data_IF_510092121475
#
_entry.id   IF_510092121475
#
_cell.length_a   1.000
_cell.length_b   1.000
_cell.length_c   1.000
_cell.angle_alpha   90.00
_cell.angle_beta   90.00
_cell.angle_gamma   90.00
#
_symmetry.space_group_name_H-M   'P 1'
#
loop_
_entity.id
_entity.type
_entity.pdbx_description
1 polymer ?
#
# COMPACT_ATOMS: atom_id res chain seq x y z
N UNK A 1 -21.60 -2.01 -20.16
CA UNK A 1 -20.88 -2.04 -18.52
C UNK A 1 -21.44 -0.66 -18.45
N UNK A 2 -22.01 -0.36 -17.19
CA UNK A 2 -22.59 0.85 -16.59
C UNK A 2 -21.65 2.00 -16.75
N UNK A 3 -21.63 3.04 -17.33
CA UNK A 3 -20.37 4.43 -17.23
C UNK A 3 -20.07 4.40 -16.18
N UNK A 4 -20.87 4.38 -15.00
CA UNK A 4 -20.51 4.74 -13.99
C UNK A 4 -19.57 3.70 -12.98
N UNK A 5 -20.38 2.18 -13.31
CA UNK A 5 -18.71 1.40 -12.72
C UNK A 5 -17.17 0.73 -13.21
N UNK A 6 -17.33 1.96 -14.65
CA UNK A 6 -16.21 1.84 -15.45
C UNK A 6 -15.17 2.96 -14.92
N UNK A 7 -15.75 4.59 -14.31
CA UNK A 7 -15.18 5.18 -13.65
C UNK A 7 -14.60 4.51 -12.84
N UNK A 8 -15.82 3.80 -11.53
CA UNK A 8 -14.60 3.56 -10.56
C UNK A 8 -13.79 1.89 -10.55
N UNK A 9 -14.33 1.47 -11.34
CA UNK A 9 -13.13 0.18 -12.53
C UNK A 9 -11.51 1.10 -12.21
N UNK A 10 -11.96 1.94 -13.13
CA UNK A 10 -10.46 3.26 -13.32
C UNK A 10 -10.26 3.93 -12.19
N UNK A 11 -11.02 4.14 -10.69
CA UNK A 11 -10.58 4.47 -9.62
C UNK A 11 -9.62 3.28 -9.41
N UNK A 12 -10.02 2.53 -8.84
CA UNK A 12 -9.59 0.96 -8.69
C UNK A 12 -8.26 0.66 -9.54
N UNK A 13 -8.32 0.48 -10.48
CA UNK A 13 -7.11 0.61 -11.61
C UNK A 13 -5.62 1.43 -11.10
N UNK A 14 -5.97 2.39 -10.79
CA UNK A 14 -5.25 3.79 -10.40
C UNK A 14 -4.63 3.75 -9.28
N UNK A 15 -5.50 3.42 -8.15
CA UNK A 15 -4.65 2.54 -6.67
C UNK A 15 -3.93 1.60 -6.94
N UNK A 16 -4.91 0.44 -7.61
CA UNK A 16 -3.35 -0.52 -7.54
C UNK A 16 -2.38 -0.17 -8.54
N UNK A 17 -1.71 0.22 -9.31
CA UNK A 17 -1.45 0.70 -10.02
C UNK A 17 -0.12 1.46 -9.21
N UNK A 18 -0.43 2.32 -8.81
CA UNK A 18 -0.08 3.30 -7.55
C UNK A 18 0.81 2.21 -6.38
N UNK A 19 0.24 1.50 -6.06
CA UNK A 19 0.73 0.32 -5.09
C UNK A 19 1.73 -0.43 -5.55
N UNK A 20 1.52 -0.76 -7.18
CA UNK A 20 2.63 -1.64 -7.83
C UNK A 20 4.25 -0.71 -8.17
N UNK A 21 3.53 0.50 -8.03
CA UNK A 21 4.46 1.46 -8.21
C UNK A 21 5.29 2.11 -7.19
N UNK A 22 4.72 1.78 -6.19
CA UNK A 22 5.45 2.19 -4.76
C UNK A 22 6.52 1.49 -4.55
N UNK A 23 5.85 -0.30 -5.07
CA UNK A 23 6.75 -1.44 -4.71
C UNK A 23 8.24 -1.55 -5.40
N UNK A 24 7.81 -1.02 -6.76
CA UNK A 24 8.80 -1.22 -7.74
C UNK A 24 10.27 -0.30 -6.96
N UNK A 25 9.23 0.98 -6.92
CA UNK A 25 10.33 1.83 -6.40
C UNK A 25 11.04 1.88 -4.95
N UNK A 26 10.25 1.11 -3.91
CA UNK A 26 11.41 1.11 -2.57
C UNK A 26 12.34 -0.55 -2.67
N UNK A 27 12.01 -1.70 -3.87
CA UNK A 27 12.92 -2.55 -4.27
C UNK A 27 14.02 -2.22 -5.22
N UNK A 28 14.13 -1.06 -5.69
CA UNK A 28 15.25 -0.37 -6.64
C UNK A 28 15.88 0.72 -5.43
N UNK A 29 15.17 0.98 -4.52
CA UNK A 29 15.77 1.90 -4.14
C UNK A 29 15.37 2.08 -2.67
N UNK A 30 15.63 1.22 -1.44
CA UNK A 30 15.26 1.10 -0.06
C UNK A 30 15.50 2.23 0.82
N UNK A 31 16.45 3.32 0.29
CA UNK A 31 16.57 4.63 1.15
C UNK A 31 15.32 5.64 1.10
N UNK A 32 14.61 5.46 -0.07
CA UNK A 32 13.14 5.90 -0.07
C UNK A 32 12.54 6.11 0.91
N UNK A 33 12.60 5.02 2.17
CA UNK A 33 12.12 5.15 3.84
C UNK A 33 12.64 6.74 4.09
N UNK A 34 13.62 7.10 3.85
CA UNK A 34 14.25 8.38 4.41
C UNK A 34 13.38 9.61 4.18
N UNK A 35 12.69 9.36 3.07
CA UNK A 35 12.08 10.77 2.32
C UNK A 35 10.28 10.70 3.09
N UNK A 36 10.08 11.88 3.50
CA UNK A 36 8.76 12.05 4.41
C UNK A 36 7.58 12.30 3.04
N UNK A 37 7.76 12.16 1.92
CA UNK A 37 6.90 12.22 0.72
C UNK A 37 6.78 10.79 0.59
N UNK A 38 7.92 10.29 0.64
CA UNK A 38 7.07 8.60 0.26
C UNK A 38 6.50 7.87 1.41
N UNK A 39 6.85 7.81 2.35
CA UNK A 39 6.43 7.47 3.41
C UNK A 39 4.63 7.53 3.51
N UNK A 40 4.36 8.87 3.51
CA UNK A 40 2.98 9.60 3.26
C UNK A 40 2.48 8.98 1.93
N UNK A 41 2.38 8.60 0.89
CA UNK A 41 2.23 8.37 -0.50
C UNK A 41 2.01 6.69 -0.07
N UNK A 42 3.27 5.44 0.81
CA UNK A 42 3.09 4.75 1.40
C UNK A 42 1.89 4.55 2.48
N UNK A 43 1.78 5.42 3.06
CA UNK A 43 0.64 5.67 4.54
C UNK A 43 -0.65 5.98 3.87
N UNK A 44 -0.58 7.12 2.46
CA UNK A 44 -2.36 6.98 1.79
C UNK A 44 -2.42 5.30 1.33
N UNK A 45 -1.84 5.24 0.61
CA UNK A 45 -2.32 3.62 -0.27
C UNK A 45 -2.85 2.65 0.67
N UNK A 46 -1.93 2.37 1.95
CA UNK A 46 -2.43 1.56 3.20
C UNK A 46 -3.46 1.77 3.38
N UNK A 47 -4.00 3.23 3.67
CA UNK A 47 -5.50 3.53 4.24
C UNK A 47 -6.49 3.54 3.78
N UNK A 48 -6.15 3.92 2.41
CA UNK A 48 -7.41 3.75 1.50
C UNK A 48 -7.66 1.82 1.26
N UNK A 49 -6.50 0.91 0.86
CA UNK A 49 -7.12 -0.03 0.55
C UNK A 49 -8.02 -0.76 1.95
N UNK A 50 -7.60 -0.43 3.63
CA UNK A 50 -7.39 -1.02 4.52
C UNK A 50 -8.98 -0.02 5.30
N UNK A 51 -9.24 0.83 4.20
CA UNK A 51 -10.47 1.60 4.38
C UNK A 51 -11.97 0.90 4.10
N UNK A 52 -12.71 0.52 5.13
CA UNK A 52 -14.32 0.29 5.67
C UNK A 52 -15.38 1.22 4.57
N UNK A 53 -14.57 2.42 4.73
CA UNK A 53 -15.63 3.42 3.94
C UNK A 53 -16.50 2.78 2.93
N UNK A 54 -17.38 2.78 2.92
CA UNK A 54 -18.93 2.59 2.22
C UNK A 54 -19.06 3.96 1.00
N UNK A 55 -18.27 5.03 1.52
CA UNK A 55 -18.86 6.24 0.77
C UNK A 55 -17.97 6.18 -0.92
N UNK A 56 -18.90 7.01 -1.95
CA UNK A 56 -18.39 6.68 -3.24
C UNK A 56 -16.63 7.08 -3.48
N UNK A 57 -15.80 6.31 -3.58
CA UNK A 57 -14.86 5.89 -4.22
C UNK A 57 -13.58 5.41 -2.82
N UNK A 58 -14.49 4.47 -2.34
CA UNK A 58 -13.57 4.19 -1.12
C UNK A 58 -13.47 2.69 -1.70
N UNK A 59 -12.48 1.72 -1.55
CA UNK A 59 -12.05 0.37 -1.75
C UNK A 59 -12.95 -0.52 -1.54
N UNK A 60 -13.85 -0.06 -0.17
CA UNK A 60 -15.01 -1.13 0.26
C UNK A 60 -16.37 -0.59 -1.05
N UNK A 61 -16.77 0.30 -0.88
CA UNK A 61 -17.51 0.56 -1.72
C UNK A 61 -17.69 -0.03 -3.51
N UNK A 62 -16.46 0.39 -4.23
CA UNK A 62 -15.80 -0.42 -5.14
C UNK A 62 -16.01 -1.81 -5.14
N UNK A 63 -15.74 -2.65 -4.29
CA UNK A 63 -15.60 -3.97 -4.04
C UNK A 63 -17.27 -4.00 -4.01
N UNK A 64 -17.88 -3.70 -3.24
CA UNK A 64 -19.49 -3.72 -2.97
C UNK A 64 -20.55 -4.12 -4.15
N UNK A 65 -19.84 -2.54 -4.98
CA UNK A 65 -20.19 -2.36 -6.79
C UNK A 65 -20.08 -3.71 -7.68
N UNK A 66 -18.76 -4.44 -7.20
CA UNK A 66 -17.93 -4.88 -8.19
C UNK A 66 -18.72 -6.75 -7.93
N UNK A 67 -19.60 -6.89 -6.44
CA UNK A 67 -20.01 -7.71 -6.05
C UNK A 67 -18.85 -8.28 -5.58
N UNK A 68 -17.40 -7.82 -4.98
CA UNK A 68 -16.56 -8.53 -4.74
C UNK A 68 -16.40 -8.71 -3.34
N UNK A 69 -16.11 -9.93 -2.19
CA UNK A 69 -15.98 -10.18 -0.85
C UNK A 69 -14.89 -9.00 -0.68
N UNK A 70 -14.98 -7.90 0.26
CA UNK A 70 -14.15 -6.85 0.56
C UNK A 70 -12.66 -7.40 1.46
N UNK A 71 -13.17 -8.27 2.52
CA UNK A 71 -11.93 -8.91 3.25
C UNK A 71 -11.09 -9.63 2.25
N UNK A 72 -11.53 -10.63 1.62
CA UNK A 72 -10.69 -11.25 0.42
C UNK A 72 -10.09 -10.64 -0.02
N UNK A 73 -10.43 -9.57 -1.03
CA UNK A 73 -9.94 -8.46 -1.71
C UNK A 73 -9.04 -7.69 -0.90
N UNK A 74 -8.90 -7.13 0.30
CA UNK A 74 -8.18 -6.22 1.15
C UNK A 74 -6.89 -7.44 1.69
N UNK A 75 -7.13 -8.94 1.54
CA UNK A 75 -6.14 -9.49 1.79
C UNK A 75 -5.40 -10.29 0.52
N UNK A 76 -5.86 -10.24 -0.53
CA UNK A 76 -5.15 -10.05 -1.99
C UNK A 76 -3.91 -9.34 -1.73
N UNK A 77 -4.31 -8.03 -1.78
CA UNK A 77 -4.16 -6.48 -1.97
C UNK A 77 -2.91 -6.15 -0.66
N UNK A 78 -2.91 -7.30 0.36
CA UNK A 78 -2.21 -7.25 1.47
C UNK A 78 -1.11 -8.41 0.78
N UNK A 79 -1.45 -9.19 0.16
CA UNK A 79 -0.06 -10.37 0.08
C UNK A 79 0.89 -9.48 -1.32
N UNK A 80 -0.25 -9.41 -2.36
CA UNK A 80 0.34 -8.34 -3.61
C UNK A 80 1.14 -7.77 -3.17
N UNK A 81 1.28 -6.16 -2.77
CA UNK A 81 1.47 -4.93 -2.27
C UNK A 81 1.90 -4.71 -1.16
N UNK A 82 1.37 -4.62 0.30
CA UNK A 82 0.90 -4.17 0.95
C UNK A 82 2.05 -4.34 1.98
N UNK A 83 2.04 -5.62 1.99
CA UNK A 83 3.35 -6.41 2.72
C UNK A 83 4.65 -6.06 2.27
N UNK A 84 4.39 -5.53 0.71
CA UNK A 84 6.23 -5.51 0.55
C UNK A 84 6.42 -4.04 0.88
N UNK A 85 6.03 -3.48 1.09
CA UNK A 85 5.76 -1.79 1.51
C UNK A 85 6.27 -1.99 2.67
N UNK A 86 7.44 -2.73 3.35
CA UNK A 86 7.56 -2.60 4.79
C UNK A 86 8.61 -1.26 4.97
N UNK A 87 9.07 -0.69 5.96
CA UNK A 87 10.07 0.11 6.70
C UNK A 87 11.59 -0.83 6.94
N UNK A 88 12.22 -0.64 6.32
CA UNK A 88 12.98 -1.97 6.50
C UNK A 88 13.95 -1.60 8.08
N UNK A 89 13.83 -2.89 9.00
CA UNK A 89 13.94 -2.82 9.70
C UNK A 89 15.33 -2.99 9.95
N UNK A 90 16.05 -0.83 10.35
CA UNK A 90 17.48 -0.81 10.58
C UNK A 90 17.92 -1.69 11.99
N UNK A 91 18.77 -2.76 11.52
CA UNK A 91 19.07 -3.41 13.01
C UNK A 91 19.52 -2.67 13.66
N UNK A 92 19.60 -2.07 15.07
CA UNK A 92 20.00 -1.35 16.24
C UNK A 92 21.53 -1.92 15.52
N UNK A 93 22.74 -1.71 15.34
CA UNK A 93 23.93 -2.17 16.10
C UNK A 93 23.76 -2.33 17.13
N UNK A 94 24.31 -4.13 17.55
CA UNK A 94 24.09 -4.84 18.54
C UNK A 94 25.15 -4.02 19.58
N UNK A 95 24.63 -4.00 21.02
CA UNK A 95 25.20 -3.47 22.07
C UNK A 95 26.78 -3.52 22.10
N UNK A 96 26.76 -4.50 21.40
CA UNK A 96 28.11 -5.55 21.52
C UNK A 96 28.81 -4.67 20.15
N UNK A 97 28.54 -4.40 19.21
CA UNK A 97 29.57 -3.43 18.59
C UNK A 97 30.16 -2.52 18.45
N UNK A 98 28.59 -1.77 19.80
CA UNK A 98 29.14 -0.22 19.68
C UNK A 98 30.25 -0.53 21.43
N UNK A 99 30.52 -1.29 22.22
CA UNK A 99 31.52 -1.76 22.74
C UNK A 99 33.34 -1.75 22.47
N UNK A 100 33.06 -2.77 21.09
CA UNK A 100 34.32 -3.06 20.39
C UNK A 100 35.17 -1.80 19.47
N UNK A 101 33.97 -0.43 19.33
CA UNK A 101 34.59 0.84 18.59
C UNK A 101 35.18 1.78 19.50
N UNK A 102 35.50 1.54 21.05
CA UNK A 102 36.42 2.60 21.94
C UNK A 102 38.29 1.39 22.29
#
# INVERSE_FOLDING_TARGET
>A
MEPEKAMWIAVLNLAVKDAKTLVQRVEKNPDLWGNPMFRREVLHIKRYFRSKSTQPGGFAFICDLMGIDVDLAVKQIEELYLRRLKKPVKQRPSRVAMLLAI
#
